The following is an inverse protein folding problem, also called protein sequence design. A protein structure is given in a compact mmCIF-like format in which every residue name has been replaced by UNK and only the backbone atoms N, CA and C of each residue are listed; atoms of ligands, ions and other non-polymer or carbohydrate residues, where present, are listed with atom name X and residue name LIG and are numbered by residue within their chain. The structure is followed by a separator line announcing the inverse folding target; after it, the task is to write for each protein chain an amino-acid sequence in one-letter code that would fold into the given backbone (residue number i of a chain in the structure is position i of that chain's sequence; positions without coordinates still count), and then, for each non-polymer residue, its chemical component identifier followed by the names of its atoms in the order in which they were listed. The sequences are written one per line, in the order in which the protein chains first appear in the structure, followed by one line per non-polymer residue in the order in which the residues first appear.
data_IF_218390330126
#
_entry.id   IF_218390330126
#
_cell.length_a   1.000
_cell.length_b   1.000
_cell.length_c   1.000
_cell.angle_alpha   90.00
_cell.angle_beta   90.00
_cell.angle_gamma   90.00
#
_symmetry.space_group_name_H-M   'P 1'
#
loop_
_entity.id
_entity.type
_entity.pdbx_description
1 polymer ?
#
# COMPACT_ATOMS: atom_id res chain seq x y z
N UNK A 1 -12.13 9.48 18.74
CA UNK A 1 -12.46 8.64 17.64
C UNK A 1 -10.79 8.44 16.44
N UNK A 2 -10.84 7.23 16.06
CA UNK A 2 -9.29 7.21 15.10
C UNK A 2 -10.17 7.17 13.95
N UNK A 3 -9.19 8.77 12.79
CA UNK A 3 -9.66 8.71 11.52
C UNK A 3 -8.60 8.25 10.46
N UNK A 4 -8.68 8.20 9.67
CA UNK A 4 -7.93 8.02 8.32
C UNK A 4 -7.72 9.12 7.31
N UNK A 5 -6.75 9.42 7.34
CA UNK A 5 -6.49 10.89 6.70
C UNK A 5 -6.13 10.48 5.86
N UNK A 6 -4.52 9.98 5.50
CA UNK A 6 -3.48 9.60 4.39
C UNK A 6 -3.46 8.26 3.95
N UNK A 7 -3.86 7.81 2.55
CA UNK A 7 -3.58 6.41 2.11
C UNK A 7 -2.10 6.69 0.98
N UNK A 8 -1.05 5.63 1.24
CA UNK A 8 0.27 5.64 0.41
C UNK A 8 0.39 4.91 0.09
N UNK A 9 0.17 4.68 -1.93
CA UNK A 9 0.44 3.60 -2.45
C UNK A 9 1.96 3.47 -3.19
N UNK A 10 2.54 2.46 -2.99
CA UNK A 10 4.13 2.83 -4.02
C UNK A 10 4.22 1.37 -4.62
N UNK A 11 3.84 1.50 -5.89
CA UNK A 11 4.17 0.21 -6.90
C UNK A 11 2.55 -1.04 -6.92
N UNK A 12 1.78 -0.18 -6.55
CA UNK A 12 0.86 -1.37 -6.66
C UNK A 12 -0.09 -0.96 -7.43
N UNK A 13 -0.42 -1.93 -8.31
CA UNK A 13 -0.96 -1.90 -9.59
C UNK A 13 -0.72 -0.89 -11.25
N UNK A 14 -1.21 0.03 -11.36
CA UNK A 14 -0.49 0.90 -11.82
C UNK A 14 -0.48 2.08 -11.28
N UNK A 15 -0.55 2.29 -10.05
CA UNK A 15 0.01 3.09 -9.19
C UNK A 15 1.72 3.26 -8.51
N UNK A 16 2.81 4.35 -9.45
CA UNK A 16 3.91 4.01 -9.13
C UNK A 16 4.37 4.34 -7.48
N UNK A 17 3.78 5.63 -6.95
CA UNK A 17 3.70 6.79 -6.38
C UNK A 17 1.80 7.36 -6.19
N UNK A 18 1.26 7.18 -5.37
CA UNK A 18 -0.12 7.95 -5.30
C UNK A 18 -0.08 8.10 -3.44
N UNK A 19 -0.28 9.48 -3.07
CA UNK A 19 -0.68 10.26 -2.30
C UNK A 19 -2.07 10.55 -2.05
N UNK A 20 -3.30 9.73 -1.15
CA UNK A 20 -4.62 10.25 -1.18
C UNK A 20 -4.76 10.81 0.12
N UNK A 21 -5.13 12.07 0.16
CA UNK A 21 -5.48 12.63 1.52
C UNK A 21 -7.66 12.16 1.27
N UNK A 22 -7.67 11.96 2.29
CA UNK A 22 -9.26 11.46 3.15
C UNK A 22 -9.54 12.57 4.25
N UNK A 23 -10.69 12.96 3.79
CA UNK A 23 -12.05 13.78 4.38
C UNK A 23 -13.34 12.65 5.29
N UNK A 24 -13.52 13.44 5.86
CA UNK A 24 -14.68 12.75 6.66
C UNK A 24 -15.53 11.82 5.89
N UNK A 25 -15.97 12.62 4.61
CA UNK A 25 -16.46 11.70 3.70
C UNK A 25 -15.48 11.93 2.55
N UNK A 26 -15.60 10.55 1.65
CA UNK A 26 -14.87 11.02 0.37
C UNK A 26 -15.66 10.02 -0.53
N UNK A 27 -15.84 10.23 -2.05
CA UNK A 27 -16.10 9.71 -2.93
C UNK A 27 -15.28 9.29 -3.82
N UNK A 28 -15.49 7.68 -3.97
CA UNK A 28 -14.47 7.22 -4.82
C UNK A 28 -15.35 7.19 -6.47
N UNK A 29 -15.19 7.64 -7.48
CA UNK A 29 -15.81 8.57 -8.63
C UNK A 29 -14.69 7.87 -10.11
N UNK A 30 -15.29 7.97 -11.13
CA UNK A 30 -14.88 7.51 -11.95
C UNK A 30 -15.14 6.43 -13.19
N UNK A 31 -14.56 6.13 -14.31
CA UNK A 31 -15.13 5.16 -15.20
C UNK A 31 -14.47 4.16 -14.59
N UNK A 32 -14.73 3.06 -15.16
CA UNK A 32 -14.26 1.72 -15.02
C UNK A 32 -12.79 1.24 -15.16
N UNK A 33 -12.29 0.90 -14.41
CA UNK A 33 -10.84 0.65 -14.08
C UNK A 33 -9.53 2.23 -14.35
N UNK A 34 -10.49 2.81 -13.35
CA UNK A 34 -9.68 3.94 -12.66
C UNK A 34 -9.37 3.57 -11.42
N UNK A 35 -9.32 2.53 -11.20
CA UNK A 35 -8.52 2.55 -9.96
C UNK A 35 -8.93 2.18 -8.58
N UNK A 36 -10.78 2.45 -8.35
CA UNK A 36 -11.36 2.70 -7.26
C UNK A 36 -11.37 1.57 -6.66
N UNK A 37 -11.50 0.03 -7.50
CA UNK A 37 -11.56 -0.78 -6.42
C UNK A 37 -9.99 -1.28 -6.26
N UNK A 38 -9.25 -0.90 -6.86
CA UNK A 38 -7.49 -1.21 -6.53
C UNK A 38 -7.33 -0.53 -5.00
N UNK A 39 -7.85 1.07 -4.98
CA UNK A 39 -7.61 1.63 -3.68
C UNK A 39 -8.40 0.91 -2.61
N UNK A 40 -9.33 0.62 -2.96
CA UNK A 40 -9.99 -0.64 -1.65
C UNK A 40 -9.69 -1.83 -1.28
N UNK A 41 -8.80 -2.25 -2.45
CA UNK A 41 -7.91 -3.64 -2.29
C UNK A 41 -7.00 -3.22 -1.28
N UNK A 42 -6.69 -2.45 -1.76
CA UNK A 42 -5.16 -2.26 -0.80
C UNK A 42 -5.68 -1.60 0.65
N UNK A 43 -6.77 -0.39 0.78
CA UNK A 43 -7.45 -1.03 2.32
C UNK A 43 -7.43 -1.85 3.20
N UNK A 44 -7.90 -2.83 2.64
CA UNK A 44 -8.59 -4.11 2.88
C UNK A 44 -7.46 -5.00 3.35
N UNK A 45 -6.66 -4.95 2.92
CA UNK A 45 -4.95 -5.74 3.80
C UNK A 45 -4.36 -5.07 4.75
N UNK A 46 -4.29 -3.66 4.70
CA UNK A 46 -4.00 -2.94 5.92
C UNK A 46 -5.03 -2.70 6.99
N UNK A 47 -6.22 -2.61 6.78
CA UNK A 47 -7.38 -3.04 7.77
C UNK A 47 -7.86 -4.06 7.99
N UNK A 48 -7.02 -5.57 7.72
CA UNK A 48 -7.76 -6.50 8.15
C UNK A 48 -6.03 -7.21 8.69
N UNK A 49 -5.38 -6.46 8.03
CA UNK A 49 -3.67 -7.32 8.58
C UNK A 49 -3.76 -8.50 8.00
N UNK A 50 -4.24 -8.73 6.77
CA UNK A 50 -3.96 -9.85 5.69
C UNK A 50 -4.26 -9.65 4.48
N UNK A 51 -3.16 -10.76 4.20
CA UNK A 51 -2.89 -10.14 2.39
C UNK A 51 -4.03 -11.69 1.29
N UNK A 52 -4.79 -12.00 1.90
CA UNK A 52 -5.89 -13.05 1.56
C UNK A 52 -6.57 -12.50 0.12
N UNK A 53 -6.18 -12.52 -0.57
CA UNK A 53 -7.16 -12.29 -1.89
C UNK A 53 -8.56 -12.91 -2.25
N UNK A 54 -8.71 -13.29 -0.98
CA UNK A 54 -10.18 -13.95 -0.99
C UNK A 54 -11.28 -12.55 -0.47
N UNK A 55 -10.46 -11.70 0.25
CA UNK A 55 -10.79 -10.45 0.61
C UNK A 55 -11.05 -9.23 -0.27
N UNK A 56 -10.69 -9.12 -1.46
CA UNK A 56 -10.34 -8.15 -2.30
C UNK A 56 -11.99 -8.09 -3.56
N UNK A 57 -12.37 -7.14 -3.58
CA UNK A 57 -13.99 -6.59 -4.15
C UNK A 57 -13.75 -7.55 -5.85
N UNK A 58 -14.57 -8.28 -5.91
CA UNK A 58 -14.94 -9.38 -6.90
C UNK A 58 -16.31 -8.68 -7.90
N UNK A 59 -16.59 -7.29 -7.25
CA UNK A 59 -17.51 -7.19 -7.65
C UNK A 59 -18.11 -6.76 -9.14
N UNK A 60 -16.71 -6.64 -9.94
CA UNK A 60 -16.63 -6.01 -11.14
C UNK A 60 -16.78 -6.51 -12.54
N UNK A 61 -16.83 -8.08 -12.65
CA UNK A 61 -16.18 -9.26 -13.27
C UNK A 61 -15.73 -10.41 -12.64
N UNK A 62 -16.93 -11.38 -13.29
CA UNK A 62 -17.05 -12.86 -12.96
C UNK A 62 -15.53 -13.73 -13.43
N UNK A 63 -14.92 -12.71 -14.45
CA UNK A 63 -14.16 -13.34 -15.39
C UNK A 63 -12.54 -12.99 -14.85
N UNK A 64 -12.15 -12.10 -14.30
CA UNK A 64 -10.77 -11.11 -13.81
C UNK A 64 -10.86 -11.37 -12.07
N UNK A 65 -9.95 -12.56 -11.70
CA UNK A 65 -9.86 -12.94 -10.26
C UNK A 65 -8.52 -12.24 -9.71
N UNK A 66 -8.90 -11.07 -9.19
CA UNK A 66 -8.08 -10.17 -8.54
C UNK A 66 -7.00 -11.11 -7.58
N UNK A 67 -5.91 -11.05 -8.07
CA UNK A 67 -4.41 -11.72 -7.21
C UNK A 67 -4.15 -10.64 -6.51
N UNK A 68 -3.08 -11.15 -5.29
CA UNK A 68 -1.97 -10.45 -4.53
C UNK A 68 -0.69 -10.37 -5.58
N UNK A 69 -0.60 -11.22 -6.68
CA UNK A 69 0.25 -11.08 -7.13
C UNK A 69 0.43 -10.50 -8.99
N UNK A 70 -0.91 -10.32 -9.13
CA UNK A 70 -1.55 -9.37 -10.36
C UNK A 70 -1.46 -8.24 -9.67
N UNK A 71 -1.55 -7.64 -8.59
CA UNK A 71 -1.44 -6.04 -7.81
C UNK A 71 -0.21 -5.77 -7.79
N UNK A 72 1.04 -6.62 -7.46
CA UNK A 72 2.44 -6.40 -6.92
C UNK A 72 3.09 -6.47 -8.48
N UNK A 73 3.01 -7.24 -9.38
CA UNK A 73 3.65 -6.79 -10.32
C UNK A 73 2.60 -6.15 -11.71
N UNK A 74 1.36 -5.51 -11.76
CA UNK A 74 0.58 -4.59 -12.67
C UNK A 74 0.72 -5.89 -13.85
N UNK A 75 -0.05 -6.80 -13.50
CA UNK A 75 0.06 -8.07 -14.68
C UNK A 75 -0.99 -8.72 -14.75
N UNK A 76 -2.50 -8.10 -15.15
CA UNK A 76 -3.71 -8.04 -15.50
C UNK A 76 -3.69 -8.42 -16.69
N UNK A 77 -3.07 -7.93 -17.51
CA UNK A 77 -2.96 -8.29 -19.45
C UNK A 77 -2.08 -8.70 -19.31
N UNK A 78 -1.40 -9.20 -20.53
CA UNK A 78 -0.51 -10.19 -20.81
C UNK A 78 0.78 -9.60 -21.66
N UNK A 79 -0.40 -7.74 -21.87
CA UNK A 79 0.76 -6.62 -22.47
C UNK A 79 0.98 -5.32 -21.63
N UNK A 80 0.56 -5.56 -20.85
CA UNK A 80 0.85 -4.07 -19.99
C UNK A 80 1.99 -3.54 -19.61
N UNK A 81 2.48 -1.97 -20.26
CA UNK A 81 3.21 -1.78 -20.50
C UNK A 81 4.01 -1.67 -18.70
N UNK A 82 3.45 -1.13 -17.90
CA UNK A 82 2.82 -1.43 -16.14
C UNK A 82 3.80 -2.49 -15.31
N UNK A 83 3.93 -3.53 -16.08
CA UNK A 83 4.37 -4.85 -15.70
C UNK A 83 5.81 -4.90 -14.84
N UNK A 84 5.89 -5.19 -13.81
CA UNK A 84 6.92 -5.55 -12.97
C UNK A 84 7.53 -6.51 -12.98
N UNK A 85 6.96 -7.85 -13.46
CA UNK A 85 7.47 -8.63 -13.99
C UNK A 85 9.36 -8.93 -14.49
N UNK A 86 9.99 -9.81 -13.38
CA UNK A 86 11.35 -10.00 -13.91
C UNK A 86 11.99 -8.93 -13.45
N UNK A 87 11.54 -8.08 -12.48
CA UNK A 87 12.10 -6.79 -11.66
C UNK A 87 12.00 -6.95 -9.94
N UNK A 88 13.28 -6.49 -9.19
CA UNK A 88 13.61 -6.52 -8.04
C UNK A 88 12.65 -4.95 -7.58
N UNK A 89 11.97 -4.92 -6.41
CA UNK A 89 11.16 -3.57 -5.98
C UNK A 89 10.49 -3.83 -4.80
N UNK A 90 10.45 -2.71 -4.11
CA UNK A 90 8.92 -2.94 -3.03
C UNK A 90 7.79 -1.91 -3.19
N UNK A 91 6.55 -2.37 -2.90
CA UNK A 91 5.45 -2.06 -2.63
C UNK A 91 5.03 -1.57 -1.31
N UNK A 92 4.45 -0.14 -1.11
CA UNK A 92 3.84 0.36 0.36
C UNK A 92 2.39 0.15 -0.09
N UNK A 93 2.09 -0.17 1.12
CA UNK A 93 0.15 0.73 1.17
C UNK A 93 -0.06 0.73 2.31
N UNK A 94 0.09 2.05 3.17
CA UNK A 94 0.41 2.81 3.88
C UNK A 94 -0.85 3.73 4.70
N UNK A 95 -1.01 3.53 5.58
CA UNK A 95 -2.40 4.24 5.97
C UNK A 95 -2.11 5.21 7.52
N UNK A 96 -2.02 6.79 7.32
CA UNK A 96 -2.04 7.45 8.20
C UNK A 96 -2.97 7.86 9.23
N UNK A 97 -3.54 7.61 10.46
CA UNK A 97 -4.80 8.01 10.99
C UNK A 97 -3.87 9.05 11.98
N UNK A 98 -5.00 9.65 12.49
CA UNK A 98 -5.34 10.87 13.57
C UNK A 98 -6.25 10.39 14.68
N UNK A 99 -5.64 10.19 15.89
CA UNK A 99 -6.36 10.59 16.93
C UNK A 99 -7.11 11.44 17.13
N UNK A 100 -8.38 11.79 17.39
CA UNK A 100 -8.95 13.52 18.01
C UNK A 100 -9.11 13.60 18.82
N UNK A 101 -9.18 12.54 19.82
CA UNK A 101 -9.20 13.08 21.05
C UNK A 101 -7.84 13.01 21.92
N UNK A 102 -6.88 12.90 21.32
CA UNK A 102 -5.52 12.43 22.00
C UNK A 102 -4.77 13.64 21.17
N UNK A 103 -5.37 14.20 19.39
CA UNK A 103 -4.32 14.75 19.01
C UNK A 103 -3.16 14.24 18.55
N UNK A 104 -3.10 12.87 18.40
CA UNK A 104 -1.97 12.16 17.87
C UNK A 104 -2.20 11.51 16.79
N UNK A 105 -1.19 11.61 15.79
CA UNK A 105 -1.23 10.56 14.70
C UNK A 105 -0.38 9.17 14.62
N UNK A 106 -0.54 8.07 13.52
CA UNK A 106 -0.16 7.09 13.78
C UNK A 106 -0.22 6.48 12.61
N UNK A 107 0.76 5.50 12.10
CA UNK A 107 1.04 5.12 10.54
C UNK A 107 1.32 3.48 10.88
N UNK A 108 0.02 2.81 10.44
CA UNK A 108 0.13 1.91 9.79
C UNK A 108 0.18 1.04 8.37
N UNK A 109 1.11 -0.22 8.15
CA UNK A 109 1.17 -0.35 6.47
C UNK A 109 1.48 -1.51 6.47
N UNK A 110 1.85 -1.70 5.28
CA UNK A 110 2.23 -3.02 4.68
C UNK A 110 3.66 -2.91 3.64
N UNK A 111 4.71 -3.28 3.40
CA UNK A 111 5.64 -3.36 2.39
C UNK A 111 6.14 -4.79 1.96
N UNK A 112 6.00 -4.72 0.82
CA UNK A 112 6.31 -6.22 0.29
C UNK A 112 7.68 -6.20 -0.87
N UNK A 113 8.42 -6.86 -0.62
CA UNK A 113 9.74 -6.91 -1.24
C UNK A 113 9.15 -8.05 -2.00
N UNK A 114 9.56 -7.43 -2.88
CA UNK A 114 9.23 -8.12 -4.59
C UNK A 114 10.48 -8.88 -5.20
N UNK A 115 11.20 -9.74 -5.83
CA UNK A 115 12.10 -10.60 -6.38
C UNK A 115 11.84 -10.74 -7.75
N UNK A 116 12.80 -10.87 -8.44
CA UNK A 116 12.69 -10.77 -9.84
C UNK A 116 12.57 -12.39 -10.67
N UNK A 117 12.42 -13.11 -9.63
CA UNK A 117 12.23 -15.02 -9.26
C UNK A 117 10.66 -14.76 -9.30
N UNK A 118 10.01 -13.96 -9.34
CA UNK A 118 8.67 -14.19 -8.77
C UNK A 118 8.02 -14.18 -7.13
N UNK A 119 9.18 -14.20 -6.49
CA UNK A 119 9.08 -14.22 -4.75
C UNK A 119 8.77 -13.12 -4.20
N UNK A 120 8.19 -12.99 -2.74
CA UNK A 120 8.14 -11.67 -2.24
C UNK A 120 7.84 -12.29 -0.90
N UNK A 121 8.27 -11.32 -0.24
CA UNK A 121 8.16 -11.23 1.09
C UNK A 121 7.66 -9.80 2.25
N UNK A 122 6.72 -10.12 2.70
CA UNK A 122 5.57 -8.90 3.13
C UNK A 122 5.80 -8.29 4.92
N UNK A 123 6.11 -7.16 5.03
CA UNK A 123 6.41 -7.23 6.55
C UNK A 123 4.81 -5.98 7.01
N UNK A 124 4.32 -6.47 7.63
CA UNK A 124 3.27 -5.33 8.28
C UNK A 124 3.89 -4.27 9.32
N UNK A 125 3.62 -3.28 9.60
CA UNK A 125 4.18 -2.09 10.60
C UNK A 125 3.71 -1.19 10.86
N UNK A 126 3.96 -0.89 12.12
CA UNK A 126 3.10 0.08 13.13
C UNK A 126 3.71 1.25 13.64
N UNK A 127 3.75 2.73 13.82
CA UNK A 127 4.11 3.69 14.42
C UNK A 127 3.79 4.82 14.77
N UNK A 128 4.39 5.83 16.01
CA UNK A 128 3.82 6.44 16.13
C UNK A 128 3.89 7.97 15.74
N UNK A 129 3.06 8.74 14.89
CA UNK A 129 3.50 10.15 14.00
C UNK A 129 2.79 9.94 12.93
N UNK A 130 3.61 10.40 11.90
CA UNK A 130 2.74 11.15 10.35
C UNK A 130 3.75 10.45 9.19
N UNK A 131 3.62 10.31 8.23
CA UNK A 131 4.41 9.83 6.64
C UNK A 131 5.15 10.51 6.57
N UNK A 132 6.55 10.22 6.70
CA UNK A 132 7.55 10.78 6.26
C UNK A 132 7.46 11.98 5.01
N UNK A 133 8.10 13.25 5.00
CA UNK A 133 8.42 13.18 3.65
C UNK A 133 8.35 12.71 2.45
N UNK A 134 9.71 11.76 2.44
CA UNK A 134 10.44 11.19 1.46
C UNK A 134 9.18 9.61 0.91
N UNK A 135 8.06 9.76 1.56
CA UNK A 135 7.58 8.44 1.45
C UNK A 135 8.22 7.36 1.42
N UNK A 136 9.12 6.83 2.30
CA UNK A 136 9.78 5.63 2.40
C UNK A 136 10.49 5.48 0.62
N UNK A 137 10.67 6.80 0.06
CA UNK A 137 11.53 6.61 -1.37
C UNK A 137 13.23 7.19 -0.85
N UNK A 138 14.11 6.04 -1.10
CA UNK A 138 15.28 6.79 -1.18
C UNK A 138 16.17 6.55 -2.44
N UNK A 139 16.82 7.50 -2.62
CA UNK A 139 17.58 7.28 -4.12
C UNK A 139 16.28 6.95 -5.16
N UNK A 140 15.44 7.40 -5.13
CA UNK A 140 14.10 7.56 -6.55
C UNK A 140 14.00 5.89 -6.40
N UNK A 141 13.66 4.83 -5.45
CA UNK A 141 13.19 3.60 -5.18
C UNK A 141 12.83 3.45 -3.83
N UNK A 142 11.79 2.70 -3.54
CA UNK A 142 10.96 2.50 -2.38
C UNK A 142 11.88 1.53 -1.44
N UNK A 143 12.02 1.66 -0.07
CA UNK A 143 13.19 1.01 0.42
C UNK A 143 12.75 -0.58 0.51
N UNK A 144 13.67 -1.14 0.53
CA UNK A 144 13.46 -2.57 1.48
C UNK A 144 13.00 -2.88 2.89
N UNK A 145 12.70 -3.61 3.23
CA UNK A 145 11.60 -4.02 4.53
C UNK A 145 13.25 -3.83 5.62
N UNK A 146 14.27 -3.93 5.07
CA UNK A 146 15.86 -3.75 6.10
C UNK A 146 15.80 -2.22 6.38
N UNK A 147 15.94 -1.97 5.42
CA UNK A 147 15.83 -0.32 5.15
C UNK A 147 15.13 1.07 6.14
N UNK A 148 13.38 0.28 5.49
CA UNK A 148 12.91 0.59 6.18
C UNK A 148 12.46 0.24 8.09
N UNK A 149 12.93 -0.49 8.25
CA UNK A 149 13.26 -1.36 9.89
C UNK A 149 14.14 -0.31 10.51
N UNK A 150 15.45 -0.07 10.08
CA UNK A 150 16.64 1.26 10.15
C UNK A 150 15.44 2.35 10.46
N UNK A 151 15.25 2.89 9.11
CA UNK A 151 14.48 4.35 9.16
C UNK A 151 13.60 4.71 9.99
N UNK A 152 12.67 3.57 10.56
CA UNK A 152 11.39 3.76 11.51
C UNK A 152 12.26 3.92 12.82
N UNK A 153 12.85 2.94 13.16
CA UNK A 153 13.43 3.01 14.14
C UNK A 153 14.37 4.25 15.04
N UNK A 154 15.08 4.66 13.82
CA UNK A 154 15.75 5.95 13.87
C UNK A 154 15.30 7.07 13.98
N UNK A 155 14.30 7.39 13.83
CA UNK A 155 12.94 8.26 13.43
C UNK A 155 11.68 8.49 13.94
N UNK A 156 11.45 7.45 14.57
CA UNK A 156 9.37 7.53 14.97
C UNK A 156 9.59 6.78 16.37
N UNK A 157 8.94 7.14 16.91
CA UNK A 157 8.70 5.70 18.25
C UNK A 157 7.72 4.80 18.70
N UNK A 158 7.93 4.21 19.35
CA UNK A 158 6.26 2.53 19.10
C UNK A 158 6.08 2.12 17.79
N UNK A 159 7.91 1.85 17.47
CA UNK A 159 7.65 1.18 15.81
C UNK A 159 7.67 -0.39 16.31
N UNK A 160 6.70 -1.21 15.48
CA UNK A 160 6.79 -2.37 15.72
C UNK A 160 6.40 -2.98 14.16
N UNK A 161 7.09 -4.32 13.83
CA UNK A 161 7.00 -4.56 13.01
C UNK A 161 6.30 -6.58 12.99
#
# INVERSE_FOLDING_TARGET
MKKLKKILLINWLYFSKELIEVGDINFLTGKNGAGKSTVIDALQIVLLGETNSRNFNQAANEKSQRTLEGYLRADMDDNSPYSRRGKDFSTYIVCEFQDEMEGSSFVTGVTFDCHSDGSYRDTFFIYTGTLPENCFIEQGEAMEISALRRFLKQNYARTEF
#
